data_IF_951490369646
#
_entry.id   IF_951490369646
#
_cell.length_a   1.000
_cell.length_b   1.000
_cell.length_c   1.000
_cell.angle_alpha   90.00
_cell.angle_beta   90.00
_cell.angle_gamma   90.00
#
_symmetry.space_group_name_H-M   'P 1'
#
loop_
_entity.id
_entity.type
_entity.pdbx_description
1 polymer ?
#
# COMPACT_ATOMS: atom_id res chain seq x y z
N UNK A 1 -50.55 -11.84 3.80
CA UNK A 1 -49.56 -10.57 3.18
C UNK A 1 -48.58 -11.38 2.73
N UNK A 2 -48.11 -10.79 1.03
CA UNK A 2 -47.13 -10.78 0.62
C UNK A 2 -45.76 -10.46 1.01
N UNK A 3 -44.71 -10.86 1.03
CA UNK A 3 -43.81 -10.30 1.36
C UNK A 3 -43.14 -10.10 0.22
N UNK A 4 -42.95 -9.01 -0.49
CA UNK A 4 -42.01 -8.52 -1.34
C UNK A 4 -40.71 -8.99 -1.53
N UNK A 5 -40.17 -10.16 -2.45
CA UNK A 5 -38.80 -10.44 -2.59
C UNK A 5 -38.16 -9.16 -3.45
N UNK A 6 -37.59 -8.50 -2.59
CA UNK A 6 -37.02 -6.96 -2.70
C UNK A 6 -35.23 -7.52 -3.35
N UNK A 7 -35.01 -8.63 -4.01
CA UNK A 7 -33.78 -8.94 -4.92
C UNK A 7 -32.80 -7.82 -5.37
N UNK A 8 -32.39 -6.75 -4.01
CA UNK A 8 -31.11 -6.14 -4.38
C UNK A 8 -29.65 -6.91 -5.06
N UNK A 9 -29.81 -6.68 -6.08
CA UNK A 9 -28.41 -7.17 -6.89
C UNK A 9 -27.52 -6.29 -5.99
N UNK A 10 -26.76 -6.36 -5.19
CA UNK A 10 -26.16 -5.07 -4.78
C UNK A 10 -24.90 -5.91 -5.69
N UNK A 11 -24.46 -5.19 -6.80
CA UNK A 11 -22.96 -5.37 -7.50
C UNK A 11 -22.33 -4.72 -6.07
N UNK A 12 -21.14 -5.81 -6.35
CA UNK A 12 -19.94 -5.06 -5.21
C UNK A 12 -19.27 -4.50 -6.43
N UNK A 13 -18.76 -3.22 -5.98
CA UNK A 13 -17.64 -2.43 -6.29
C UNK A 13 -16.52 -3.01 -7.42
N UNK A 14 -16.26 -3.08 -8.61
CA UNK A 14 -15.02 -3.55 -8.69
C UNK A 14 -13.91 -3.52 -8.01
N UNK A 15 -13.08 -4.26 -7.92
CA UNK A 15 -11.81 -4.32 -7.25
C UNK A 15 -10.81 -3.75 -8.11
N UNK A 16 -10.45 -2.63 -6.95
CA UNK A 16 -9.53 -1.51 -7.48
C UNK A 16 -8.50 -2.17 -8.14
N UNK A 17 -7.56 -1.86 -9.03
CA UNK A 17 -6.49 -2.40 -9.54
C UNK A 17 -5.10 -1.76 -9.98
N UNK A 18 -4.28 -2.01 -8.97
CA UNK A 18 -2.95 -1.60 -9.42
C UNK A 18 -2.06 -2.04 -10.15
N UNK A 19 -1.14 -1.61 -10.81
CA UNK A 19 0.65 -2.09 -10.33
C UNK A 19 1.47 -1.86 -9.13
N UNK A 20 2.06 -2.53 -8.55
CA UNK A 20 2.80 -2.42 -7.53
C UNK A 20 4.04 -1.98 -7.77
N UNK A 21 5.34 -1.64 -7.63
CA UNK A 21 6.78 -1.84 -7.08
C UNK A 21 6.99 -1.07 -5.84
N UNK A 22 7.93 -1.82 -5.41
CA UNK A 22 8.25 -1.66 -4.21
C UNK A 22 9.68 -1.54 -4.19
N UNK A 23 10.59 -0.82 -3.39
CA UNK A 23 12.01 -1.03 -3.57
C UNK A 23 12.56 -0.40 -1.82
N UNK A 24 13.35 -0.41 -1.55
CA UNK A 24 14.77 -0.28 -0.50
C UNK A 24 15.49 0.84 -1.45
N UNK A 25 15.51 2.03 -0.45
CA UNK A 25 16.52 3.09 -0.77
C UNK A 25 17.60 2.85 0.11
N UNK A 26 18.43 2.27 -0.64
CA UNK A 26 20.16 2.02 0.38
C UNK A 26 20.90 3.51 0.73
N UNK A 27 21.72 3.66 1.02
CA UNK A 27 22.88 4.80 1.22
C UNK A 27 21.64 6.07 2.25
N UNK A 28 20.74 5.55 2.84
CA UNK A 28 20.13 6.06 4.06
C UNK A 28 19.49 7.13 3.91
N UNK A 29 19.81 8.55 4.67
CA UNK A 29 18.93 10.01 4.68
C UNK A 29 19.50 10.64 3.13
N UNK A 30 20.41 10.29 3.37
CA UNK A 30 20.86 10.95 2.05
C UNK A 30 20.20 10.92 0.72
N UNK A 31 20.18 9.78 0.61
CA UNK A 31 19.85 9.05 -0.78
C UNK A 31 18.31 8.83 -0.70
N UNK A 32 17.78 9.05 0.39
CA UNK A 32 16.42 9.31 0.22
C UNK A 32 16.20 11.06 0.04
N UNK A 33 16.37 11.87 0.52
CA UNK A 33 16.20 12.98 0.23
C UNK A 33 16.63 13.18 -1.55
N UNK A 34 17.67 12.82 -2.03
CA UNK A 34 18.06 12.84 -3.23
C UNK A 34 16.51 12.21 -4.58
N UNK A 35 16.02 11.21 -3.55
CA UNK A 35 15.05 10.72 -4.74
C UNK A 35 14.03 11.34 -4.30
N UNK A 36 13.98 11.96 -2.92
CA UNK A 36 12.49 12.89 -2.35
C UNK A 36 12.81 14.59 -3.89
N UNK A 37 13.69 14.90 -4.05
CA UNK A 37 13.97 16.05 -5.24
C UNK A 37 13.55 15.56 -6.50
N UNK A 38 13.75 13.93 -6.45
CA UNK A 38 13.43 13.55 -8.16
C UNK A 38 11.71 13.60 -8.30
N UNK A 39 11.13 12.94 -6.89
CA UNK A 39 9.96 13.32 -6.86
C UNK A 39 9.28 14.42 -6.98
N UNK A 40 9.57 15.57 -6.42
CA UNK A 40 8.90 16.86 -6.15
C UNK A 40 9.18 17.74 -7.55
N UNK A 41 10.33 17.71 -8.17
CA UNK A 41 10.58 18.05 -9.54
C UNK A 41 9.78 16.87 -10.54
N UNK A 42 9.51 16.08 -10.11
CA UNK A 42 8.56 15.16 -11.68
C UNK A 42 7.04 15.11 -11.43
N UNK A 43 6.60 15.70 -10.40
CA UNK A 43 5.47 15.89 -9.68
C UNK A 43 5.32 17.56 -9.79
N UNK A 44 5.73 18.33 -9.36
CA UNK A 44 5.82 19.55 -9.50
C UNK A 44 5.28 20.09 -7.71
N UNK A 45 5.49 19.22 -7.18
CA UNK A 45 4.83 19.54 -5.70
C UNK A 45 5.72 18.76 -4.56
N UNK A 46 5.17 19.08 -3.21
CA UNK A 46 6.21 18.78 -2.31
C UNK A 46 5.97 17.79 -1.78
N UNK A 47 4.49 17.09 -1.87
CA UNK A 47 3.94 15.62 -1.17
C UNK A 47 3.58 16.12 -0.23
N UNK A 48 1.77 15.24 0.08
CA UNK A 48 1.28 15.06 0.98
C UNK A 48 1.75 14.20 2.20
N UNK A 49 2.15 14.36 3.48
CA UNK A 49 2.58 13.87 4.53
C UNK A 49 1.33 13.15 4.92
N UNK A 50 1.11 11.34 4.91
CA UNK A 50 0.74 10.71 6.03
C UNK A 50 1.29 9.94 6.78
N UNK A 51 0.92 9.88 7.51
CA UNK A 51 1.69 9.14 9.31
C UNK A 51 -0.09 8.38 9.31
N UNK A 52 1.08 6.89 9.37
CA UNK A 52 0.49 5.57 9.07
C UNK A 52 0.66 4.82 10.30
N UNK A 53 -0.27 4.22 11.23
CA UNK A 53 -0.23 3.08 11.96
C UNK A 53 -0.84 1.75 11.69
N UNK A 54 -0.67 0.92 11.22
CA UNK A 54 -1.27 -0.57 10.16
C UNK A 54 -0.94 -1.58 11.81
N UNK A 55 -2.01 -2.09 11.83
CA UNK A 55 -2.25 -2.95 12.32
C UNK A 55 -2.38 -4.63 11.99
N UNK A 56 -1.86 -5.65 11.77
CA UNK A 56 -1.87 -6.78 10.94
C UNK A 56 -2.53 -7.99 11.72
N UNK A 57 -3.53 -8.58 11.14
CA UNK A 57 -4.30 -9.86 11.36
C UNK A 57 -4.24 -10.78 10.85
N UNK A 58 -4.62 -11.83 11.67
CA UNK A 58 -4.41 -13.44 10.87
C UNK A 58 -5.54 -13.64 9.73
N UNK A 59 -4.98 -14.21 8.82
CA UNK A 59 -5.91 -14.29 7.96
C UNK A 59 -5.87 -15.84 7.35
N UNK A 60 -6.60 -16.80 7.51
CA UNK A 60 -6.80 -18.00 7.56
C UNK A 60 -6.82 -18.42 6.18
N UNK A 61 -7.23 -17.49 5.06
CA UNK A 61 -7.80 -18.32 4.17
C UNK A 61 -6.81 -17.52 3.23
N UNK A 62 -5.62 -16.85 3.53
CA UNK A 62 -4.58 -16.43 2.44
C UNK A 62 -4.99 -14.70 2.71
N UNK A 63 -4.28 -13.80 1.72
CA UNK A 63 -4.12 -12.20 1.42
C UNK A 63 -3.62 -11.71 2.79
N UNK A 64 -3.64 -10.85 2.86
CA UNK A 64 -3.40 -9.56 4.11
C UNK A 64 -4.07 -8.55 4.80
N UNK A 65 -5.00 -8.84 5.70
CA UNK A 65 -6.07 -8.16 6.43
C UNK A 65 -4.88 -7.02 7.31
N UNK A 66 -5.71 -5.91 7.40
CA UNK A 66 -4.71 -4.72 8.50
C UNK A 66 -5.75 -4.11 8.52
N UNK A 67 -6.13 -3.09 9.72
CA UNK A 67 -6.52 -1.97 10.37
C UNK A 67 -5.92 -0.79 10.35
N UNK A 68 -5.59 -0.14 9.40
CA UNK A 68 -4.93 1.16 9.63
C UNK A 68 -5.23 2.91 9.99
N UNK A 69 -4.41 2.84 11.06
CA UNK A 69 -4.99 4.41 11.68
C UNK A 69 -4.06 5.39 10.90
N UNK A 70 -4.88 5.96 10.33
CA UNK A 70 -4.63 7.58 9.84
C UNK A 70 -4.74 8.76 10.24
N UNK A 71 -4.21 10.24 10.56
CA UNK A 71 -4.33 11.22 11.46
C UNK A 71 -5.71 12.20 11.02
N UNK A 72 -6.17 12.44 11.90
CA UNK A 72 -7.45 13.68 11.65
C UNK A 72 -6.73 14.42 10.28
N UNK A 73 -7.67 14.68 9.81
CA UNK A 73 -9.27 14.46 9.56
C UNK A 73 -9.59 13.13 8.92
N UNK A 74 -8.54 12.40 8.21
CA UNK A 74 -8.82 11.31 7.43
C UNK A 74 -8.94 10.12 8.60
N UNK A 75 -9.92 9.44 7.90
CA UNK A 75 -11.11 8.12 9.01
C UNK A 75 -9.75 7.04 8.25
N UNK A 76 -9.71 6.53 9.63
CA UNK A 76 -9.24 4.98 9.73
C UNK A 76 -9.83 4.18 8.58
N UNK A 77 -9.16 3.24 8.42
CA UNK A 77 -9.21 2.42 7.03
C UNK A 77 -9.35 0.82 7.34
N UNK A 78 -9.85 -0.01 7.49
CA UNK A 78 -9.71 -1.93 6.83
C UNK A 78 -9.73 -2.10 5.45
N UNK A 79 -8.38 -2.56 5.23
CA UNK A 79 -8.13 -2.61 3.88
C UNK A 79 -7.25 -4.45 4.33
N UNK A 80 -8.08 -5.45 2.88
CA UNK A 80 -7.89 -6.63 2.57
C UNK A 80 -7.43 -6.79 1.42
N UNK A 81 -6.01 -7.15 0.90
CA UNK A 81 -5.46 -7.39 -0.48
C UNK A 81 -4.76 -8.53 -0.31
N UNK A 82 -4.86 -9.25 -1.87
CA UNK A 82 -4.27 -10.28 -1.98
C UNK A 82 -3.62 -9.80 -3.33
N UNK A 83 -1.72 -10.54 -3.02
CA UNK A 83 -1.08 -10.25 -4.33
C UNK A 83 0.41 -11.04 -3.87
N UNK A 84 1.17 -11.71 -4.88
CA UNK A 84 2.16 -12.68 -5.00
C UNK A 84 3.13 -12.04 -4.63
N UNK A 85 3.98 -12.57 -3.49
CA UNK A 85 4.89 -12.08 -2.96
C UNK A 85 6.70 -12.33 -3.89
N UNK A 86 6.55 -11.59 -4.92
CA UNK A 86 7.38 -11.60 -6.14
C UNK A 86 8.03 -10.23 -6.67
N UNK A 87 9.11 -10.24 -6.75
CA UNK A 87 9.72 -8.86 -7.33
C UNK A 87 9.48 -8.09 -8.26
N UNK A 88 9.32 -7.08 -8.50
CA UNK A 88 9.01 -6.38 -9.56
C UNK A 88 7.56 -5.81 -9.77
N UNK A 89 7.35 -5.44 -10.65
CA UNK A 89 5.80 -4.99 -11.46
C UNK A 89 4.76 -6.33 -10.48
N UNK A 90 3.49 -5.85 -9.69
CA UNK A 90 2.86 -6.90 -9.65
C UNK A 90 1.45 -6.12 -9.72
N UNK A 91 0.43 -6.85 -9.86
CA UNK A 91 -0.74 -6.68 -9.67
C UNK A 91 -0.94 -7.28 -8.03
N UNK A 92 -2.07 -5.97 -7.42
CA UNK A 92 -2.13 -5.94 -6.24
C UNK A 92 -4.01 -5.73 -6.28
N UNK A 93 -4.77 -6.89 -6.13
CA UNK A 93 -6.22 -6.50 -5.50
C UNK A 93 -6.56 -6.15 -4.38
N UNK A 94 -7.78 -5.27 -4.30
CA UNK A 94 -8.11 -5.03 -2.45
C UNK A 94 -9.04 -4.26 -2.35
N UNK A 95 -9.64 -4.49 -1.47
CA UNK A 95 -10.98 -3.69 -1.24
C UNK A 95 -10.58 -3.12 0.30
N UNK A 96 -11.38 -2.06 0.72
CA UNK A 96 -11.11 -1.03 1.91
C UNK A 96 -12.19 -0.44 1.92
N UNK A 97 -12.36 -0.34 3.54
CA UNK A 97 -13.49 0.99 4.24
C UNK A 97 -13.44 1.65 5.16
N UNK A 98 -13.70 2.38 5.08
CA UNK A 98 -13.64 3.78 5.98
C UNK A 98 -13.98 3.43 7.35
N UNK A 99 -13.51 3.57 8.66
CA UNK A 99 -13.86 2.41 9.58
C UNK A 99 -13.65 4.17 10.61
N UNK A 100 -14.92 4.52 11.34
CA UNK A 100 -15.23 5.40 12.18
C UNK A 100 -14.62 5.05 13.89
N UNK A 101 -14.53 4.09 14.42
CA UNK A 101 -14.32 3.44 15.64
C UNK A 101 -13.48 2.42 15.32
N UNK A 102 -12.29 2.83 15.05
CA UNK A 102 -11.42 2.01 14.75
C UNK A 102 -10.53 0.98 16.09
N UNK A 103 -10.99 1.38 17.15
CA UNK A 103 -10.54 1.10 18.30
C UNK A 103 -11.37 -0.21 18.42
N UNK A 104 -12.53 0.00 18.61
CA UNK A 104 -13.38 -1.13 18.86
C UNK A 104 -13.11 -2.61 17.48
N UNK A 105 -13.12 -2.02 16.14
CA UNK A 105 -12.81 -3.07 15.28
C UNK A 105 -11.11 -3.34 15.50
N UNK A 106 -10.15 -2.74 16.05
CA UNK A 106 -8.85 -3.61 16.82
C UNK A 106 -9.39 -4.56 17.42
N UNK A 107 -9.78 -4.29 18.74
CA UNK A 107 -10.30 -5.23 19.28
C UNK A 107 -11.13 -6.40 19.09
N UNK A 108 -11.80 -6.34 18.39
CA UNK A 108 -12.85 -7.80 17.45
C UNK A 108 -12.00 -8.52 16.85
N UNK A 109 -11.17 -7.67 15.89
CA UNK A 109 -10.33 -8.52 15.21
C UNK A 109 -9.26 -9.15 16.02
N UNK A 110 -8.25 -8.48 16.93
CA UNK A 110 -7.37 -8.86 17.94
C UNK A 110 -8.03 -10.08 18.22
N UNK A 111 -9.37 -10.25 18.99
CA UNK A 111 -9.93 -11.60 19.61
C UNK A 111 -9.98 -12.67 18.49
N UNK A 112 -10.85 -12.24 17.26
CA UNK A 112 -11.21 -13.18 16.64
C UNK A 112 -9.96 -13.75 15.64
N UNK A 113 -9.67 -13.20 15.24
CA UNK A 113 -8.34 -13.04 14.08
C UNK A 113 -7.03 -13.94 15.11
N UNK A 114 -6.84 -12.34 15.84
CA UNK A 114 -5.09 -12.46 16.72
C UNK A 114 -4.74 -11.67 15.78
N UNK A 115 -3.64 -10.69 16.59
CA UNK A 115 -2.96 -9.72 16.06
C UNK A 115 -1.64 -10.78 15.45
N UNK A 116 -0.98 -10.06 14.45
CA UNK A 116 0.24 -10.43 14.06
C UNK A 116 1.42 -9.43 14.31
N UNK A 117 1.12 -8.21 14.45
CA UNK A 117 1.91 -7.30 14.66
C UNK A 117 1.52 -5.62 14.33
N UNK A 118 2.17 -5.01 14.55
CA UNK A 118 2.03 -3.38 14.23
C UNK A 118 3.53 -2.70 13.54
N UNK A 119 2.60 -1.88 12.03
CA UNK A 119 3.68 -1.23 11.31
C UNK A 119 3.50 0.59 11.33
N UNK A 120 4.39 1.16 11.56
CA UNK A 120 4.52 1.96 11.92
C UNK A 120 5.28 3.28 10.44
N UNK A 121 4.71 4.30 10.42
CA UNK A 121 5.46 4.89 8.96
C UNK A 121 5.02 5.98 8.97
N UNK A 122 6.18 7.10 8.40
CA UNK A 122 5.61 8.45 7.30
C UNK A 122 5.82 8.20 5.97
N UNK A 123 5.11 8.64 4.99
CA UNK A 123 4.35 8.67 3.77
C UNK A 123 4.58 9.51 3.29
N UNK A 124 5.36 9.79 2.20
CA UNK A 124 5.16 11.51 1.76
C UNK A 124 4.56 11.17 0.23
N UNK A 125 3.52 11.14 -0.11
CA UNK A 125 2.49 10.67 -1.39
C UNK A 125 2.87 12.29 -2.47
N UNK A 126 3.20 11.45 -3.40
CA UNK A 126 3.15 12.62 -5.08
C UNK A 126 2.13 11.49 -6.07
N UNK A 127 1.52 12.63 -6.57
CA UNK A 127 0.70 12.17 -7.52
C UNK A 127 1.18 12.76 -9.40
N UNK A 128 1.74 11.27 -9.88
CA UNK A 128 2.40 11.71 -10.95
C UNK A 128 1.43 11.35 -11.86
N UNK A 129 0.61 11.63 -13.00
CA UNK A 129 -0.70 10.94 -13.74
C UNK A 129 -1.64 10.08 -13.14
N UNK A 130 -1.85 8.77 -13.50
CA UNK A 130 -2.37 8.19 -12.80
C UNK A 130 -1.60 7.39 -11.88
N UNK A 131 -0.22 7.42 -11.26
CA UNK A 131 0.64 6.76 -10.36
C UNK A 131 0.51 7.71 -9.07
N UNK A 132 0.28 6.79 -8.25
CA UNK A 132 0.94 7.34 -6.78
C UNK A 132 2.31 6.85 -6.26
N UNK A 133 2.85 7.95 -6.29
CA UNK A 133 4.47 7.40 -5.63
C UNK A 133 4.44 8.11 -4.45
N UNK A 134 4.98 6.63 -3.36
CA UNK A 134 5.08 7.00 -2.16
C UNK A 134 6.24 6.87 -1.59
N UNK A 135 6.88 8.26 -0.50
CA UNK A 135 8.69 8.02 -0.47
C UNK A 135 8.16 7.40 1.11
N UNK A 136 8.43 6.31 1.79
CA UNK A 136 8.50 6.07 3.06
C UNK A 136 9.87 5.97 3.81
N UNK A 137 9.42 6.65 5.31
CA UNK A 137 10.09 6.05 6.37
C UNK A 137 9.49 5.26 6.94
N UNK A 138 10.02 4.02 7.66
CA UNK A 138 8.98 2.84 8.00
C UNK A 138 9.77 2.81 9.47
N UNK A 139 9.59 2.29 10.21
CA UNK A 139 9.92 2.69 11.68
C UNK A 139 10.38 1.28 11.67
N UNK A 140 11.83 1.25 12.26
CA UNK A 140 12.48 -0.06 12.56
C UNK A 140 12.85 -0.40 11.15
N UNK A 141 13.28 -0.09 9.67
CA UNK A 141 13.21 -0.60 8.78
C UNK A 141 14.21 0.33 7.73
N UNK A 142 14.13 1.40 7.99
CA UNK A 142 14.42 2.57 7.05
C UNK A 142 13.57 3.08 5.71
N UNK A 143 14.19 3.23 5.06
CA UNK A 143 13.58 4.54 3.87
C UNK A 143 13.18 3.31 2.37
N UNK A 144 12.28 3.17 2.28
CA UNK A 144 11.63 2.86 0.93
C UNK A 144 10.88 3.40 0.12
N UNK A 145 10.66 3.36 -1.09
CA UNK A 145 9.80 3.60 -1.93
C UNK A 145 8.83 2.92 -2.71
N UNK A 146 7.68 3.16 -3.23
CA UNK A 146 6.85 2.27 -3.72
C UNK A 146 5.62 3.36 -4.69
N UNK A 147 5.37 2.74 -6.20
CA UNK A 147 5.13 3.30 -6.91
C UNK A 147 3.67 2.05 -7.19
N UNK A 148 2.64 2.89 -7.31
CA UNK A 148 1.16 2.23 -7.59
C UNK A 148 1.10 3.03 -8.50
N UNK A 149 0.45 1.94 -9.61
CA UNK A 149 -0.13 2.53 -10.80
C UNK A 149 -1.34 2.10 -11.06
N UNK A 150 -2.35 3.12 -10.64
CA UNK A 150 -3.51 2.44 -10.83
C UNK A 150 -4.24 2.49 -12.06
N UNK A 151 -4.74 1.36 -12.65
CA UNK A 151 -5.18 0.36 -13.96
C UNK A 151 -6.42 1.22 -14.41
N UNK A 152 -6.54 1.73 -15.41
CA UNK A 152 -7.74 2.46 -16.17
C UNK A 152 -8.39 0.96 -16.63
N UNK A 153 -9.81 1.06 -17.03
CA UNK A 153 -11.09 -0.23 -17.21
C UNK A 153 -9.97 -0.68 -17.96
N UNK A 154 -9.57 -0.43 -19.33
CA UNK A 154 -9.60 -0.82 -20.47
C UNK A 154 -7.64 -1.18 -20.26
N UNK A 155 -7.17 -0.93 -19.51
CA UNK A 155 -5.75 -1.13 -19.09
C UNK A 155 -4.93 -2.53 -18.73
N UNK A 156 -4.38 -2.87 -19.55
CA UNK A 156 -3.64 -4.28 -19.34
C UNK A 156 -2.71 -4.12 -18.33
N UNK A 157 -2.46 -5.08 -17.77
CA UNK A 157 -1.45 -5.36 -16.95
C UNK A 157 0.12 -5.14 -17.44
N UNK A 158 0.22 -5.59 -18.65
CA UNK A 158 1.69 -5.04 -19.39
C UNK A 158 2.02 -3.41 -19.44
N UNK A 159 0.94 -2.86 -19.78
CA UNK A 159 0.85 -1.49 -19.59
C UNK A 159 0.98 -0.66 -18.36
N UNK A 160 0.38 -1.64 -17.14
CA UNK A 160 0.93 -0.84 -16.35
C UNK A 160 2.25 -1.25 -15.39
N UNK A 161 2.60 -2.41 -15.87
CA UNK A 161 4.16 -2.39 -15.77
C UNK A 161 5.32 -1.61 -16.69
N UNK A 162 5.26 -1.44 -17.62
CA UNK A 162 5.72 -0.22 -18.73
C UNK A 162 5.66 1.35 -17.71
N UNK A 163 4.89 1.39 -17.14
CA UNK A 163 4.54 2.56 -16.88
C UNK A 163 5.68 2.53 -15.49
N UNK A 164 5.23 1.77 -14.55
CA UNK A 164 5.78 1.34 -13.08
C UNK A 164 7.53 1.40 -13.55
N UNK A 165 8.14 0.55 -14.66
CA UNK A 165 9.33 0.13 -15.39
C UNK A 165 10.26 1.36 -15.32
N UNK A 166 9.33 2.60 -15.84
CA UNK A 166 9.93 3.47 -16.67
C UNK A 166 10.26 4.67 -15.16
N UNK A 167 9.29 4.89 -14.31
CA UNK A 167 9.52 4.95 -13.30
C UNK A 167 11.20 4.55 -12.02
N UNK A 168 10.77 3.03 -12.55
CA UNK A 168 12.13 2.95 -11.64
C UNK A 168 13.66 3.78 -12.81
N UNK A 169 13.31 3.57 -13.98
CA UNK A 169 14.04 4.19 -14.46
C UNK A 169 14.56 5.46 -13.94
N UNK A 170 13.38 6.40 -13.98
CA UNK A 170 13.63 7.86 -13.48
C UNK A 170 14.34 8.01 -12.16
N UNK A 171 13.94 6.89 -11.45
CA UNK A 171 14.24 6.73 -9.67
C UNK A 171 15.65 6.35 -9.61
N UNK A 172 16.14 5.60 -11.03
CA UNK A 172 17.25 5.00 -10.65
C UNK A 172 17.38 4.11 -9.64
N UNK A 173 16.08 2.89 -9.93
CA UNK A 173 15.81 1.67 -8.56
C UNK A 173 16.68 0.94 -9.59
N UNK A 174 17.73 -0.04 -8.67
CA UNK A 174 18.31 -0.99 -9.32
C UNK A 174 17.22 -2.20 -8.73
N UNK A 175 17.32 -3.61 -9.62
CA UNK A 175 16.68 -4.71 -9.31
C UNK A 175 16.96 -5.58 -8.26
N UNK A 176 17.88 -5.14 -7.69
CA UNK A 176 18.71 -5.87 -6.28
C UNK A 176 17.90 -5.00 -4.83
N UNK A 177 17.75 -3.94 -5.40
CA UNK A 177 16.93 -3.11 -4.28
C UNK A 177 14.95 -3.24 -4.51
N UNK A 178 14.61 -3.84 -5.33
CA UNK A 178 13.43 -4.35 -5.33
C UNK A 178 12.91 -5.30 -4.23
N UNK A 179 12.14 -4.97 -3.54
CA UNK A 179 11.29 -5.42 -2.70
C UNK A 179 10.49 -6.95 -2.93
N UNK A 180 10.13 -8.07 -2.92
CA UNK A 180 9.42 -9.04 -2.40
C UNK A 180 8.56 -8.89 -1.19
N UNK A 181 7.18 -9.08 -1.10
CA UNK A 181 6.18 -9.65 0.09
C UNK A 181 5.71 -7.91 0.87
N UNK A 182 6.03 -7.69 1.54
CA UNK A 182 5.68 -6.44 2.43
C UNK A 182 6.37 -5.96 3.34
N UNK A 183 6.12 -4.54 3.93
CA UNK A 183 7.00 -4.11 4.85
C UNK A 183 7.33 -5.30 6.54
N UNK A 184 5.94 -5.49 6.24
CA UNK A 184 5.48 -6.57 7.50
C UNK A 184 6.32 -7.63 8.01
N UNK A 185 6.46 -8.39 6.35
CA UNK A 185 7.23 -9.02 6.07
C UNK A 185 8.79 -8.78 6.62
N UNK A 186 9.35 -7.66 5.97
CA UNK A 186 10.51 -7.57 6.16
C UNK A 186 10.50 -7.51 7.54
N UNK A 187 10.19 -6.92 8.41
CA UNK A 187 10.35 -6.57 10.04
C UNK A 187 10.36 -7.81 10.38
N UNK A 188 9.47 -8.65 10.26
CA UNK A 188 9.05 -9.90 10.69
C UNK A 188 10.39 -10.85 10.33
N UNK A 189 11.17 -11.25 9.35
CA UNK A 189 12.32 -11.80 9.01
C UNK A 189 13.37 -11.20 9.86
N UNK A 190 13.25 -10.11 9.83
CA UNK A 190 14.79 -9.71 10.58
C UNK A 190 14.89 -9.58 12.22
N UNK A 191 13.46 -10.20 12.63
CA UNK A 191 13.40 -10.64 13.97
C UNK A 191 13.68 -12.00 14.42
N UNK A 192 14.44 -12.52 13.64
CA UNK A 192 14.75 -14.06 13.60
C UNK A 192 16.39 -13.99 12.98
#
# INVERSE_FOLDING_TARGET
>A
KQIANMSSTTTSPPDERNVEIKARIPGGPEEFERRLEVAKKLTGAEGELIVQRDVFFNSPQGGRLKLRYLQAPALSQLVFYDRPDEAGPKLSKFNKIEVDEPAVLEKILSQSNGTLGVLAKRRLLFLHKQTRIHMDDVQDLGHYMEFEVCLEPEQTLEQGQTIAEDLCRTFNIADADLMTGSYFDALTKGQK
#
